data_IF_804904100371
#
_entry.id   IF_804904100371
#
_cell.length_a   1.000
_cell.length_b   1.000
_cell.length_c   1.000
_cell.angle_alpha   90.00
_cell.angle_beta   90.00
_cell.angle_gamma   90.00
#
_symmetry.space_group_name_H-M   'P 1'
#
loop_
_entity.id
_entity.type
_entity.pdbx_description
1 polymer ?
#
# COMPACT_ATOMS: atom_id res chain seq x y z
N UNK A 1 -4.01 -16.45 29.90
CA UNK A 1 -2.64 -15.44 29.38
C UNK A 1 -3.16 -14.41 28.07
N UNK A 2 -2.96 -13.27 28.66
CA UNK A 2 -3.41 -12.20 27.80
C UNK A 2 -2.64 -11.99 26.60
N UNK A 3 -3.30 -12.05 25.62
CA UNK A 3 -2.98 -12.45 24.28
C UNK A 3 -1.65 -10.72 24.12
N UNK A 4 -0.54 -11.14 24.17
CA UNK A 4 0.46 -9.93 23.93
C UNK A 4 0.12 -9.41 22.47
N UNK A 5 -0.12 -7.86 22.47
CA UNK A 5 -0.43 -7.48 21.22
C UNK A 5 0.91 -7.11 20.22
N UNK A 6 0.88 -7.05 19.03
CA UNK A 6 1.84 -6.81 18.20
C UNK A 6 2.87 -5.27 18.72
N UNK A 7 2.11 -4.31 19.06
CA UNK A 7 2.58 -3.07 19.33
C UNK A 7 2.89 -3.43 20.94
N UNK A 8 2.82 -4.30 21.55
CA UNK A 8 3.63 -4.45 22.80
C UNK A 8 4.86 -5.02 22.39
N UNK A 9 5.24 -5.60 21.71
CA UNK A 9 7.22 -6.15 21.27
C UNK A 9 7.57 -5.57 20.59
N UNK A 10 7.15 -4.22 20.00
CA UNK A 10 7.48 -3.31 18.42
C UNK A 10 7.50 -2.19 19.67
N UNK A 11 8.47 -2.19 20.34
CA UNK A 11 8.72 -0.90 21.19
C UNK A 11 9.63 0.45 20.26
N UNK A 12 9.84 1.86 21.04
CA UNK A 12 10.57 2.57 20.34
C UNK A 12 10.22 2.86 18.96
N UNK A 13 9.10 2.31 18.50
CA UNK A 13 9.04 2.75 16.94
C UNK A 13 7.66 3.23 16.51
N UNK A 14 7.23 3.66 15.69
CA UNK A 14 6.25 4.08 15.13
C UNK A 14 6.06 3.23 13.79
N UNK A 15 4.67 3.17 14.32
CA UNK A 15 3.92 1.61 13.73
C UNK A 15 2.73 2.37 12.95
N UNK A 16 2.59 2.17 11.26
CA UNK A 16 1.60 2.60 10.40
C UNK A 16 1.41 1.71 9.87
N UNK A 17 -0.32 1.32 9.41
CA UNK A 17 -0.78 0.44 8.59
C UNK A 17 -1.13 0.52 7.32
N UNK A 18 -1.02 -0.11 6.30
CA UNK A 18 -0.85 -0.03 5.01
C UNK A 18 -1.94 -0.96 4.78
N UNK A 19 -3.26 -0.19 3.77
CA UNK A 19 -4.58 -0.95 3.67
C UNK A 19 -4.25 -1.14 2.04
N UNK A 20 -3.84 -2.35 1.32
CA UNK A 20 -3.71 -2.29 -0.01
C UNK A 20 -4.88 -2.72 -0.68
N UNK A 21 -5.11 -1.91 -1.21
CA UNK A 21 -6.28 -1.74 -2.35
C UNK A 21 -6.90 -2.79 -3.43
N UNK A 22 -6.11 -3.81 -3.49
CA UNK A 22 -6.04 -4.34 -4.23
C UNK A 22 -7.13 -5.36 -3.69
N UNK A 23 -6.74 -5.82 -2.27
CA UNK A 23 -8.33 -6.71 -2.06
C UNK A 23 -9.65 -5.90 -1.50
N UNK A 24 -9.82 -4.84 -1.88
CA UNK A 24 -10.87 -3.96 -1.85
C UNK A 24 -10.64 -2.46 -1.34
N UNK A 25 -11.78 -1.61 -1.44
CA UNK A 25 -11.87 -0.43 -0.97
C UNK A 25 -11.55 -0.33 0.46
N UNK A 26 -11.42 1.18 0.98
CA UNK A 26 -11.17 0.87 2.51
C UNK A 26 -12.38 0.59 3.33
N UNK A 27 -13.76 0.53 3.30
CA UNK A 27 -14.40 -0.05 3.60
C UNK A 27 -14.16 -1.74 3.65
N UNK A 28 -14.09 -2.44 2.81
CA UNK A 28 -13.22 -4.16 2.82
C UNK A 28 -12.39 -4.06 4.36
N UNK A 29 -11.97 -2.94 4.86
CA UNK A 29 -10.89 -3.17 5.76
C UNK A 29 -12.12 -3.16 7.46
N UNK A 30 -12.88 -3.56 7.24
CA UNK A 30 -13.95 -3.72 8.76
C UNK A 30 -13.61 -4.10 9.57
N UNK A 31 -12.97 -5.36 10.00
CA UNK A 31 -12.30 -5.88 10.95
C UNK A 31 -11.47 -4.98 11.36
N UNK A 32 -10.32 -4.65 10.96
CA UNK A 32 -9.34 -3.67 10.81
C UNK A 32 -9.94 -2.11 11.55
N UNK A 33 -11.05 -1.69 10.56
CA UNK A 33 -11.22 -0.35 11.18
C UNK A 33 -11.71 0.00 12.31
N UNK A 34 -12.54 -1.45 12.67
CA UNK A 34 -13.62 -1.45 14.05
C UNK A 34 -12.74 -1.74 14.72
N UNK A 35 -11.42 -2.21 14.91
CA UNK A 35 -10.27 -3.02 16.13
C UNK A 35 -9.52 -1.67 16.74
N UNK A 36 -9.44 -2.08 18.40
CA UNK A 36 -8.45 -1.67 19.46
C UNK A 36 -7.69 -1.62 19.02
N UNK A 37 -6.83 -2.73 17.68
CA UNK A 37 -5.22 -2.10 16.98
C UNK A 37 -5.41 -1.09 16.39
N UNK A 38 -6.30 -0.57 15.35
CA UNK A 38 -6.19 0.64 15.16
C UNK A 38 -5.82 2.28 15.79
N UNK A 39 -7.19 1.97 17.08
CA UNK A 39 -7.48 2.96 18.08
C UNK A 39 -5.62 3.16 18.73
N UNK A 40 -5.09 1.90 19.33
CA UNK A 40 -3.51 1.84 19.68
C UNK A 40 -2.57 2.68 18.48
N UNK A 41 -2.97 2.24 17.26
CA UNK A 41 -2.20 2.30 16.68
C UNK A 41 -1.51 4.10 16.60
N UNK A 42 -3.53 4.66 16.13
CA UNK A 42 -3.60 5.62 15.93
C UNK A 42 -3.28 7.19 17.18
N UNK A 43 -3.54 6.64 18.35
CA UNK A 43 -3.12 6.99 19.64
C UNK A 43 -1.66 6.77 19.82
N UNK A 44 -0.91 5.99 19.49
CA UNK A 44 0.85 6.08 19.31
C UNK A 44 0.98 6.88 17.89
N UNK A 45 0.59 7.94 17.32
CA UNK A 45 1.05 9.01 16.41
C UNK A 45 0.96 7.90 14.84
N UNK A 46 0.37 6.70 14.80
CA UNK A 46 0.78 5.87 13.86
C UNK A 46 -0.47 6.40 12.78
N UNK A 47 -0.02 5.87 10.87
CA UNK A 47 -1.04 6.25 10.34
C UNK A 47 -1.95 4.83 9.61
N UNK A 48 -3.16 4.95 9.28
CA UNK A 48 -3.90 4.03 8.87
C UNK A 48 -3.93 4.69 7.31
N UNK A 49 -2.79 3.97 6.23
CA UNK A 49 -2.65 4.72 4.80
C UNK A 49 -3.30 3.60 3.95
N UNK A 50 -3.93 4.08 2.85
CA UNK A 50 -4.35 3.46 1.79
C UNK A 50 -3.51 3.16 0.49
N UNK A 51 -3.08 1.98 0.36
CA UNK A 51 -2.21 1.86 -0.92
C UNK A 51 -2.82 1.79 -1.81
N UNK A 52 -2.45 2.29 -2.92
CA UNK A 52 -3.58 1.72 -4.58
C UNK A 52 -3.13 0.49 -5.30
N UNK A 53 -4.62 0.40 -5.57
CA UNK A 53 -4.19 -1.08 -6.51
C UNK A 53 -3.89 -0.44 -7.93
N UNK A 54 -2.76 -1.27 -7.79
CA UNK A 54 -2.54 -0.99 -9.67
C UNK A 54 -3.51 -2.05 -10.50
N UNK A 55 -3.93 -1.47 -11.72
CA UNK A 55 -4.84 -1.60 -12.38
C UNK A 55 -4.86 -3.66 -12.85
N UNK A 56 -5.53 -4.14 -13.07
CA UNK A 56 -4.93 -6.16 -13.61
C UNK A 56 -4.53 -5.99 -14.90
N UNK A 57 -4.78 -5.62 -15.68
CA UNK A 57 -4.18 -5.40 -16.60
C UNK A 57 -2.72 -4.93 -16.82
N UNK A 58 -2.30 -3.95 -16.42
CA UNK A 58 -1.00 -3.40 -16.26
C UNK A 58 0.01 -4.24 -15.19
N UNK A 59 -0.74 -4.77 -14.11
CA UNK A 59 -0.10 -5.76 -13.54
C UNK A 59 0.65 -7.18 -14.08
N UNK A 60 -0.86 -7.73 -14.60
CA UNK A 60 -0.62 -8.93 -15.45
C UNK A 60 0.87 -8.26 -16.60
N UNK A 61 0.80 -7.30 -17.36
CA UNK A 61 2.01 -7.10 -18.21
C UNK A 61 3.23 -7.16 -17.84
N UNK A 62 3.92 -6.82 -16.15
CA UNK A 62 4.60 -6.97 -15.71
C UNK A 62 4.96 -8.39 -15.17
N UNK A 63 4.05 -9.07 -14.79
CA UNK A 63 4.14 -10.62 -14.52
C UNK A 63 4.67 -10.97 -16.10
N UNK A 64 3.89 -11.25 -16.86
CA UNK A 64 3.81 -12.38 -17.89
C UNK A 64 5.42 -11.79 -18.95
N UNK A 65 5.73 -10.49 -18.55
CA UNK A 65 7.17 -10.35 -19.29
C UNK A 65 7.98 -9.85 -18.32
N UNK A 66 8.01 -10.25 -17.30
CA UNK A 66 8.68 -9.95 -16.31
C UNK A 66 9.91 -8.56 -15.96
N UNK A 67 8.96 -7.72 -16.30
CA UNK A 67 9.45 -6.05 -16.54
C UNK A 67 9.21 -5.64 -14.72
N UNK A 68 10.14 -4.93 -14.58
CA UNK A 68 10.68 -3.73 -13.35
C UNK A 68 9.72 -2.90 -13.87
N UNK A 69 9.11 -2.06 -12.94
CA UNK A 69 8.39 -0.77 -12.95
C UNK A 69 8.92 0.09 -13.83
N UNK A 70 9.95 -0.17 -13.35
CA UNK A 70 10.95 1.30 -14.27
C UNK A 70 11.28 0.62 -15.70
N UNK A 71 11.41 -0.73 -15.96
CA UNK A 71 11.80 -1.40 -17.25
C UNK A 71 10.47 -1.21 -17.82
N UNK A 72 9.54 -1.51 -17.80
CA UNK A 72 7.99 -1.80 -17.90
C UNK A 72 7.63 0.18 -18.88
N UNK A 73 7.75 1.07 -17.69
CA UNK A 73 7.94 2.29 -17.93
C UNK A 73 9.05 2.93 -19.61
N UNK A 74 10.33 2.59 -19.36
CA UNK A 74 10.71 2.74 -19.99
C UNK A 74 10.86 1.82 -21.72
N UNK A 75 10.11 0.80 -21.85
CA UNK A 75 9.64 -0.16 -22.79
C UNK A 75 8.85 0.09 -23.99
N UNK A 76 9.41 0.34 -25.39
CA UNK A 76 8.31 1.05 -26.30
C UNK A 76 7.58 -0.26 -26.83
N UNK A 77 7.49 -1.35 -26.56
CA UNK A 77 6.57 -2.21 -26.72
C UNK A 77 5.74 -2.54 -25.69
N UNK A 78 5.38 -1.78 -24.53
CA UNK A 78 4.51 -1.53 -23.18
C UNK A 78 3.91 -0.59 -23.86
N UNK A 79 2.49 -0.58 -23.81
CA UNK A 79 1.14 -0.03 -24.32
C UNK A 79 1.51 1.48 -23.85
N UNK A 80 1.33 2.37 -24.34
CA UNK A 80 1.19 3.77 -24.29
C UNK A 80 0.62 4.14 -22.54
N UNK A 81 -0.87 3.81 -22.92
CA UNK A 81 -1.63 3.69 -21.57
C UNK A 81 -1.10 3.09 -20.42
N UNK A 82 -0.78 1.98 -20.79
CA UNK A 82 -0.06 1.00 -19.71
C UNK A 82 1.17 1.55 -18.72
N UNK A 83 1.95 2.47 -19.31
CA UNK A 83 2.93 3.15 -18.99
C UNK A 83 2.38 4.26 -18.35
N UNK A 84 1.38 5.11 -19.09
CA UNK A 84 0.79 5.90 -18.27
C UNK A 84 0.13 5.96 -17.03
N UNK A 85 -0.34 4.88 -16.69
CA UNK A 85 -1.01 4.06 -15.72
C UNK A 85 0.00 3.89 -14.41
N UNK A 86 1.05 3.32 -15.09
CA UNK A 86 2.06 2.33 -14.10
C UNK A 86 2.89 3.64 -13.25
N UNK A 87 3.17 4.93 -14.22
CA UNK A 87 3.59 6.62 -13.71
C UNK A 87 2.61 7.30 -12.84
N UNK A 88 1.52 6.87 -13.24
CA UNK A 88 0.61 7.39 -11.92
C UNK A 88 0.07 6.75 -10.92
N UNK A 89 0.65 5.36 -11.21
CA UNK A 89 -0.04 4.41 -9.72
C UNK A 89 1.24 4.81 -9.00
N UNK A 90 3.18 4.81 -9.73
CA UNK A 90 3.94 4.96 -8.64
C UNK A 90 3.76 6.25 -7.92
N UNK A 91 3.26 7.08 -8.44
CA UNK A 91 3.23 8.40 -7.74
C UNK A 91 2.50 8.61 -6.75
N UNK A 92 1.20 8.19 -6.51
CA UNK A 92 0.47 7.92 -5.58
C UNK A 92 0.73 7.16 -4.79
N UNK A 93 2.06 5.86 -4.70
CA UNK A 93 2.34 5.26 -3.93
C UNK A 93 3.56 5.59 -3.28
N UNK A 94 4.37 6.67 -3.84
CA UNK A 94 5.29 8.09 -3.35
C UNK A 94 4.21 9.17 -2.42
N UNK A 95 3.07 9.42 -2.87
CA UNK A 95 2.48 10.20 -1.91
C UNK A 95 1.81 9.32 -0.21
N UNK A 96 1.55 8.28 -0.53
CA UNK A 96 1.13 7.20 0.73
C UNK A 96 2.43 7.02 1.25
N UNK A 97 3.56 6.83 1.30
CA UNK A 97 4.96 6.67 1.95
C UNK A 97 5.62 8.18 2.28
N UNK A 98 5.47 8.90 1.72
CA UNK A 98 5.71 10.49 1.94
C UNK A 98 4.38 10.70 3.45
N UNK A 99 3.34 10.50 3.40
CA UNK A 99 3.09 10.54 4.37
C UNK A 99 2.96 9.66 5.59
N UNK A 100 3.82 8.73 5.30
CA UNK A 100 4.15 7.71 6.62
C UNK A 100 5.28 7.96 6.99
N UNK A 101 5.98 9.00 6.48
CA UNK A 101 7.37 9.83 6.85
C UNK A 101 7.54 11.06 7.30
N UNK A 102 6.88 11.59 7.01
CA UNK A 102 6.09 13.03 8.01
C UNK A 102 5.39 12.57 9.34
#
# INVERSE_FOLDING_TARGET
MGKVTYLAVVTDTLVHVVKNTYFGNDDRFDLYNGSKLRQQVEAGGGKSLVFPKLLPMVSRELYNNRLTIKAAIADPSVPLGNRGVLKAWQKKCEEVFTEAIE
#
